data_IF_223022437028
#
_entry.id   IF_223022437028
#
_cell.length_a   1.000
_cell.length_b   1.000
_cell.length_c   1.000
_cell.angle_alpha   90.00
_cell.angle_beta   90.00
_cell.angle_gamma   90.00
#
_symmetry.space_group_name_H-M   'P 1'
#
loop_
_entity.id
_entity.type
_entity.pdbx_description
1 polymer ?
#
# COMPACT_ATOMS: atom_id res chain seq x y z
N UNK A 1 8.06 -23.68 -5.33
CA UNK A 1 7.30 -23.19 -3.69
C UNK A 1 7.84 -21.41 -4.15
N UNK A 2 6.76 -20.50 -4.11
CA UNK A 2 6.77 -18.91 -4.36
C UNK A 2 6.75 -18.14 -3.44
N UNK A 3 7.44 -18.35 -2.44
CA UNK A 3 7.48 -17.19 -1.06
C UNK A 3 8.09 -15.81 -1.73
N UNK A 4 7.34 -14.65 -1.62
CA UNK A 4 7.88 -13.36 -1.27
C UNK A 4 8.19 -12.87 -0.09
N UNK A 5 9.68 -12.31 -0.15
CA UNK A 5 10.23 -11.37 1.00
C UNK A 5 9.92 -9.85 0.83
N UNK A 6 10.04 -9.09 1.93
CA UNK A 6 10.17 -7.55 1.96
C UNK A 6 11.43 -7.54 2.91
N UNK A 7 12.01 -6.76 2.62
CA UNK A 7 13.08 -6.82 3.68
C UNK A 7 13.12 -5.00 4.05
N UNK A 8 13.01 -4.66 5.05
CA UNK A 8 13.45 -3.23 5.59
C UNK A 8 14.56 -3.17 6.63
N UNK A 9 15.56 -2.42 6.76
CA UNK A 9 16.44 -2.19 7.99
C UNK A 9 16.32 -0.74 8.38
N UNK A 10 16.09 -0.62 9.37
CA UNK A 10 15.86 0.47 9.96
C UNK A 10 17.51 1.24 10.50
N UNK A 11 17.16 2.34 10.26
CA UNK A 11 18.73 3.02 10.71
C UNK A 11 18.36 4.77 11.18
N UNK A 12 19.19 5.16 12.01
CA UNK A 12 18.91 6.78 12.99
C UNK A 12 18.73 7.78 12.48
N UNK A 13 19.01 7.35 10.85
CA UNK A 13 18.97 8.92 10.02
C UNK A 13 17.77 8.83 9.39
N UNK A 14 17.10 7.62 9.19
CA UNK A 14 16.18 7.54 8.18
C UNK A 14 14.56 7.67 8.93
N UNK A 15 13.60 8.32 7.85
CA UNK A 15 12.29 7.90 8.71
C UNK A 15 11.80 6.77 8.81
N UNK A 16 11.60 6.16 9.92
CA UNK A 16 11.02 4.88 9.66
C UNK A 16 9.97 4.78 9.13
N UNK A 17 9.37 5.39 8.85
CA UNK A 17 7.63 5.33 8.04
C UNK A 17 8.48 5.05 6.40
N UNK A 18 9.65 6.27 6.23
CA UNK A 18 9.88 5.77 4.87
C UNK A 18 11.09 4.72 4.70
N UNK A 19 11.86 4.07 5.72
CA UNK A 19 12.16 2.74 5.45
C UNK A 19 11.26 1.76 5.23
N UNK A 20 9.93 1.61 5.80
CA UNK A 20 9.05 0.42 5.66
C UNK A 20 8.07 0.73 3.74
N UNK A 21 7.99 2.09 3.77
CA UNK A 21 7.20 2.66 2.29
C UNK A 21 8.42 2.19 1.52
N UNK A 22 9.65 2.27 1.35
CA UNK A 22 10.90 2.52 0.50
C UNK A 22 10.94 0.88 0.20
N UNK A 23 11.05 -0.13 1.22
CA UNK A 23 10.79 -1.46 1.45
C UNK A 23 9.85 -1.46 0.04
N UNK A 24 8.68 -1.58 0.58
CA UNK A 24 7.55 -2.15 -0.14
C UNK A 24 7.62 -1.77 -1.69
N UNK A 25 7.60 -0.28 -2.23
CA UNK A 25 8.31 0.32 -3.20
C UNK A 25 9.14 -0.52 -3.79
N UNK A 26 10.11 -0.80 -3.55
CA UNK A 26 11.23 -1.73 -4.48
C UNK A 26 10.72 -2.97 -4.55
N UNK A 27 9.92 -3.91 -3.82
CA UNK A 27 9.45 -5.05 -3.85
C UNK A 27 8.65 -4.74 -5.14
N UNK A 28 7.91 -3.64 -5.17
CA UNK A 28 7.22 -3.45 -6.55
C UNK A 28 7.40 -3.26 -8.01
N UNK A 29 8.66 -3.06 -7.22
CA UNK A 29 9.92 -2.29 -9.07
C UNK A 29 10.16 -3.87 -9.10
N UNK A 30 10.97 -4.48 -8.11
CA UNK A 30 11.10 -6.02 -9.01
C UNK A 30 10.24 -6.65 -8.98
N UNK A 31 8.96 -6.74 -8.57
CA UNK A 31 7.97 -7.49 -9.67
C UNK A 31 7.43 -7.08 -11.16
N UNK A 32 7.44 -5.95 -10.93
CA UNK A 32 7.30 -5.09 -12.25
C UNK A 32 8.46 -5.56 -13.45
N UNK A 33 9.27 -5.31 -12.77
CA UNK A 33 10.70 -5.33 -13.98
C UNK A 33 10.84 -7.07 -13.92
N UNK A 34 10.15 -7.81 -13.52
CA UNK A 34 10.02 -9.40 -13.71
C UNK A 34 8.99 -9.60 -14.93
N UNK A 35 9.66 -10.35 -15.76
CA UNK A 35 8.13 -10.49 -16.61
C UNK A 35 7.27 -12.00 -16.35
N UNK A 36 8.24 -12.82 -15.63
CA UNK A 36 7.11 -13.61 -15.38
C UNK A 36 6.46 -13.55 -14.14
N UNK A 37 6.33 -12.41 -13.38
CA UNK A 37 5.48 -11.68 -12.39
C UNK A 37 4.36 -11.11 -12.95
N UNK A 38 4.11 -11.20 -14.35
CA UNK A 38 2.96 -10.45 -14.88
C UNK A 38 1.10 -10.93 -14.39
N UNK A 39 1.06 -12.04 -14.60
CA UNK A 39 0.07 -11.92 -14.37
C UNK A 39 -0.06 -12.67 -12.43
N UNK A 40 0.79 -12.79 -11.82
CA UNK A 40 0.42 -12.01 -10.01
C UNK A 40 0.66 -10.98 -9.91
N UNK A 41 1.45 -9.81 -10.21
CA UNK A 41 0.58 -8.30 -10.94
C UNK A 41 -0.44 -7.74 -11.51
N UNK A 42 -1.06 -8.37 -11.84
CA UNK A 42 -2.50 -8.78 -13.09
C UNK A 42 -3.29 -8.69 -11.54
N UNK A 43 -3.31 -9.47 -10.79
CA UNK A 43 -3.99 -10.31 -9.63
C UNK A 43 -3.81 -9.12 -8.71
N UNK A 44 -2.95 -8.79 -8.07
CA UNK A 44 -2.64 -7.85 -7.03
C UNK A 44 -3.40 -6.55 -7.27
N UNK A 45 -2.94 -6.03 -8.59
CA UNK A 45 -4.10 -4.92 -9.33
C UNK A 45 -5.05 -4.94 -8.99
N UNK A 46 -6.23 -6.08 -9.75
CA UNK A 46 -7.18 -6.68 -9.81
C UNK A 46 -8.14 -6.94 -8.13
N UNK A 47 -7.19 -7.09 -7.43
CA UNK A 47 -7.40 -7.08 -5.98
C UNK A 47 -8.07 -5.87 -5.19
N UNK A 48 -6.83 -5.15 -5.65
CA UNK A 48 -6.69 -3.85 -5.04
C UNK A 48 -7.93 -2.81 -5.70
N UNK A 49 -8.38 -2.90 -7.16
CA UNK A 49 -9.02 -2.20 -7.64
C UNK A 49 -10.50 -2.44 -6.99
N UNK A 50 -10.76 -3.72 -7.09
CA UNK A 50 -12.19 -4.24 -6.10
C UNK A 50 -12.11 -4.22 -4.60
N UNK A 51 -11.29 -3.80 -4.03
CA UNK A 51 -11.35 -3.94 -2.54
C UNK A 51 -10.80 -2.19 -2.17
N UNK A 52 -10.48 -1.29 -3.14
CA UNK A 52 -10.37 0.23 -2.58
C UNK A 52 -11.06 0.63 -3.62
N UNK A 53 -11.26 2.06 -3.07
CA UNK A 53 -11.82 3.09 -3.59
C UNK A 53 -10.97 3.96 -4.24
N UNK A 54 -11.30 4.79 -5.43
CA UNK A 54 -10.23 5.90 -6.18
C UNK A 54 -9.49 6.92 -5.34
N UNK A 55 -9.98 7.35 -4.56
CA UNK A 55 -9.61 7.91 -3.36
C UNK A 55 -8.48 7.04 -2.39
N UNK A 56 -8.46 5.48 -2.31
CA UNK A 56 -7.97 5.30 -1.66
C UNK A 56 -6.50 4.77 -2.44
N UNK A 57 -6.80 4.08 -3.97
CA UNK A 57 -5.51 4.21 -5.29
C UNK A 57 -4.74 5.07 -5.08
N UNK A 58 -5.20 6.78 -4.88
CA UNK A 58 -4.78 7.79 -5.17
C UNK A 58 -3.78 7.90 -3.98
N UNK A 59 -4.18 7.80 -2.69
CA UNK A 59 -3.42 7.74 -1.71
C UNK A 59 -2.14 6.79 -1.32
N UNK A 60 -2.98 5.42 -2.42
CA UNK A 60 -1.51 4.48 -2.43
C UNK A 60 -0.30 4.89 -3.03
N UNK A 61 -0.80 5.61 -4.33
CA UNK A 61 0.08 6.54 -5.39
C UNK A 61 0.64 6.91 -5.00
N UNK A 62 0.59 8.12 -3.76
CA UNK A 62 1.33 9.44 -2.82
C UNK A 62 2.42 8.12 -2.16
N UNK A 63 1.89 7.15 -1.66
CA UNK A 63 2.59 6.49 -0.65
C UNK A 63 4.00 5.73 -1.24
N UNK A 64 3.81 5.52 -2.30
CA UNK A 64 4.57 4.14 -2.99
C UNK A 64 4.73 5.04 -4.79
N UNK A 65 5.48 5.51 -5.03
CA UNK A 65 5.95 6.35 -6.00
C UNK A 65 5.57 5.04 -7.46
N UNK A 66 5.89 4.06 -7.32
CA UNK A 66 5.37 2.47 -8.28
C UNK A 66 4.55 2.45 -8.47
N UNK A 67 3.20 2.81 -7.83
CA UNK A 67 2.10 2.82 -8.21
C UNK A 67 1.28 3.39 -8.78
N UNK A 68 1.96 4.68 -9.31
CA UNK A 68 1.85 5.19 -10.33
C UNK A 68 1.42 5.00 -11.73
N UNK A 69 2.83 3.82 -11.97
CA UNK A 69 2.94 3.45 -13.28
C UNK A 69 1.84 2.23 -13.17
N UNK A 70 1.34 1.16 -12.06
CA UNK A 70 0.07 0.60 -12.20
C UNK A 70 -1.37 0.93 -12.25
N UNK A 71 -1.51 2.27 -11.96
CA UNK A 71 -2.72 2.53 -11.75
C UNK A 71 -2.87 4.45 -12.43
N UNK A 72 -2.34 4.14 -14.04
CA UNK A 72 -2.23 5.34 -15.04
C UNK A 72 -3.59 5.93 -15.30
N UNK A 73 -4.87 4.75 -15.76
CA UNK A 73 -6.34 5.34 -15.39
C UNK A 73 -6.68 5.75 -14.52
N UNK A 74 -6.59 5.73 -13.09
CA UNK A 74 -7.11 6.06 -12.08
C UNK A 74 -6.64 7.55 -11.92
N UNK A 75 -5.27 7.84 -12.24
CA UNK A 75 -4.69 9.40 -11.71
C UNK A 75 -5.73 10.05 -13.05
N UNK A 76 -5.24 9.49 -14.18
CA UNK A 76 -5.79 10.15 -15.05
C UNK A 76 -7.77 10.59 -14.79
N UNK A 77 -8.80 9.50 -14.50
CA UNK A 77 -9.64 9.88 -14.31
C UNK A 77 -9.55 11.04 -13.06
N UNK A 78 -8.67 10.69 -11.83
CA UNK A 78 -9.14 11.89 -10.85
C UNK A 78 -8.63 13.62 -11.57
N UNK A 79 -7.88 13.48 -11.80
CA UNK A 79 -7.49 14.59 -12.54
C UNK A 79 -8.49 15.27 -14.04
N UNK A 80 -9.37 14.67 -14.09
CA UNK A 80 -10.30 15.03 -15.00
C UNK A 80 -11.42 14.89 -14.17
N UNK A 81 -11.73 14.78 -13.24
CA UNK A 81 -12.99 14.46 -12.10
C UNK A 81 -13.01 16.15 -11.32
N UNK A 82 -11.68 16.55 -10.97
CA UNK A 82 -11.82 18.31 -10.71
C UNK A 82 -12.88 18.95 -11.18
N UNK A 83 -13.62 18.79 -12.03
CA UNK A 83 -14.57 19.60 -13.07
C UNK A 83 -15.87 19.25 -12.73
N UNK A 84 -16.08 17.84 -11.83
CA UNK A 84 -17.42 17.59 -11.52
C UNK A 84 -17.80 17.35 -9.60
N UNK A 85 -17.86 18.40 -9.36
CA UNK A 85 -18.28 17.84 -7.95
C UNK A 85 -19.69 18.15 -7.48
N UNK A 86 -20.54 17.23 -7.82
CA UNK A 86 -21.75 16.75 -7.80
C UNK A 86 -22.85 15.66 -8.17
N UNK A 87 -22.77 14.57 -7.23
CA UNK A 87 -23.87 13.85 -6.93
C UNK A 87 -23.49 12.41 -6.19
N UNK A 88 -24.38 12.25 -5.06
CA UNK A 88 -24.55 10.87 -4.44
C UNK A 88 -24.33 9.67 -4.55
N UNK A 89 -23.45 9.44 -3.51
CA UNK A 89 -24.40 8.87 -2.38
C UNK A 89 -23.82 6.72 -2.32
N UNK A 90 -23.31 6.52 -1.68
CA UNK A 90 -23.18 5.59 -1.03
C UNK A 90 -22.01 5.25 0.24
N UNK A 91 -22.36 5.41 1.40
CA UNK A 91 -21.58 4.78 2.57
C UNK A 91 -20.19 4.94 3.04
N UNK A 92 -19.81 6.57 3.87
CA UNK A 92 -19.32 6.23 5.24
C UNK A 92 -17.89 5.99 5.05
N UNK A 93 -16.89 6.83 5.98
CA UNK A 93 -15.45 7.00 5.96
C UNK A 93 -14.39 7.74 5.53
N UNK A 94 -15.14 8.53 4.11
CA UNK A 94 -13.77 9.15 3.39
C UNK A 94 -14.16 10.32 4.37
N UNK A 95 -13.53 10.80 4.90
CA UNK A 95 -12.79 11.69 5.53
C UNK A 95 -12.10 12.37 4.55
N UNK A 96 -12.47 13.31 3.59
CA UNK A 96 -11.59 13.67 2.49
C UNK A 96 -11.39 15.41 3.17
N UNK A 97 -10.72 15.24 4.12
CA UNK A 97 -9.39 16.58 4.67
C UNK A 97 -8.67 16.71 3.72
N UNK A 98 -8.80 17.70 3.11
CA UNK A 98 -7.71 18.83 2.96
C UNK A 98 -6.15 18.51 2.99
N UNK A 99 -5.93 18.77 2.06
CA UNK A 99 -4.01 19.53 1.89
C UNK A 99 -3.68 18.69 3.25
N UNK A 100 -2.68 17.67 1.94
CA UNK A 100 -1.47 17.26 3.22
C UNK A 100 -0.82 16.49 4.38
N UNK A 101 -2.23 16.04 4.44
CA UNK A 101 -1.07 14.58 5.74
C UNK A 101 -2.04 13.44 5.68
N UNK A 102 -1.92 12.16 5.09
CA UNK A 102 -2.55 11.15 5.26
C UNK A 102 -3.28 10.98 7.02
N UNK A 103 -4.22 10.17 7.15
CA UNK A 103 -3.95 10.13 8.71
C UNK A 103 -3.83 8.86 8.76
N UNK A 104 -3.65 8.67 10.36
CA UNK A 104 -2.78 6.94 10.50
C UNK A 104 -3.41 6.23 10.23
N UNK A 105 -5.06 6.18 10.80
CA UNK A 105 -6.30 5.48 10.19
C UNK A 105 -6.18 5.03 9.17
N UNK A 106 -5.83 5.77 8.45
CA UNK A 106 -6.05 5.45 6.68
C UNK A 106 -4.58 4.70 5.87
N UNK A 107 -3.97 5.26 6.81
CA UNK A 107 -2.21 4.54 6.47
C UNK A 107 -2.40 3.03 6.98
N UNK A 108 -2.90 2.62 8.06
CA UNK A 108 -2.98 1.61 8.40
C UNK A 108 -4.08 0.35 7.36
N UNK A 109 -5.05 0.98 7.37
CA UNK A 109 -6.20 0.28 6.38
C UNK A 109 -5.04 -0.04 4.97
N UNK A 110 -4.91 0.97 4.58
CA UNK A 110 -4.17 0.91 3.29
C UNK A 110 -3.15 -0.30 3.09
N UNK A 111 -2.21 0.23 4.17
CA UNK A 111 -1.10 -0.99 4.32
C UNK A 111 -1.69 -2.76 4.24
N UNK A 112 -2.75 -2.71 5.12
CA UNK A 112 -3.65 -3.96 5.46
C UNK A 112 -4.21 -4.77 3.88
N UNK A 113 -4.65 -3.75 3.36
CA UNK A 113 -5.74 -3.92 2.32
C UNK A 113 -4.10 -4.35 0.90
N UNK A 114 -2.91 -3.84 1.05
CA UNK A 114 -2.27 -3.97 0.28
C UNK A 114 -1.12 -5.41 0.90
N UNK A 115 -1.34 -5.45 2.38
CA UNK A 115 -0.69 -7.05 1.85
C UNK A 115 -1.47 -8.36 1.93
N UNK A 116 -3.11 -7.87 2.40
CA UNK A 116 -3.85 -8.53 1.82
C UNK A 116 -3.92 -9.02 0.76
N UNK A 117 -3.56 -7.92 -0.50
CA UNK A 117 -3.52 -8.37 -1.90
C UNK A 117 -2.60 -9.12 -2.69
N UNK A 118 -1.22 -8.95 -1.91
CA UNK A 118 -0.13 -9.45 -2.41
C UNK A 118 0.29 -10.85 -1.40
N UNK A 119 -0.11 -11.07 -0.38
CA UNK A 119 -0.33 -12.40 0.19
C UNK A 119 -1.44 -13.49 -0.15
N UNK A 120 -0.84 -14.47 -0.91
CA UNK A 120 -2.18 -15.41 -0.64
C UNK A 120 -1.89 -17.17 -0.30
N UNK A 121 -2.14 -18.38 -0.13
CA UNK A 121 -1.85 -19.46 0.80
C UNK A 121 -0.92 -19.89 -0.61
N UNK A 122 -0.71 -19.62 -2.09
CA UNK A 122 0.14 -20.11 -2.47
C UNK A 122 1.23 -19.30 -2.57
N UNK A 123 1.32 -18.05 -2.44
CA UNK A 123 2.72 -17.24 -2.28
C UNK A 123 2.38 -16.22 -1.00
N UNK A 124 2.85 -17.05 -0.35
CA UNK A 124 3.08 -16.54 1.41
C UNK A 124 4.19 -15.17 1.31
N UNK A 125 3.92 -14.15 2.16
CA UNK A 125 4.86 -13.15 2.27
C UNK A 125 5.07 -13.39 3.89
N UNK A 126 7.02 -13.37 3.42
CA UNK A 126 7.45 -12.81 4.61
C UNK A 126 8.10 -11.38 5.03
N UNK A 127 7.92 -10.67 5.57
CA UNK A 127 8.20 -9.44 5.92
C UNK A 127 9.74 -9.55 7.07
N UNK A 128 10.88 -8.85 6.74
CA UNK A 128 12.59 -8.61 7.43
C UNK A 128 12.24 -7.48 8.10
N UNK A 129 12.63 -7.76 9.17
CA UNK A 129 12.69 -6.29 9.77
C UNK A 129 13.93 -5.85 10.65
N UNK A 130 14.91 -5.19 10.24
CA UNK A 130 16.40 -5.42 11.45
C UNK A 130 16.52 -4.28 11.67
N UNK A 131 17.28 -3.89 13.02
CA UNK A 131 17.57 -2.79 13.85
C UNK A 131 16.61 -2.20 14.31
N UNK A 132 15.27 -2.67 14.20
CA UNK A 132 14.42 -2.34 15.11
C UNK A 132 14.27 -1.33 16.56
N UNK A 133 15.60 -1.00 16.91
CA UNK A 133 15.60 -0.14 17.95
C UNK A 133 15.78 1.46 17.31
N UNK A 134 15.45 1.51 16.19
CA UNK A 134 15.18 2.48 15.25
C UNK A 134 14.22 2.99 14.86
N UNK A 135 13.03 2.07 15.50
CA UNK A 135 11.64 2.43 14.88
C UNK A 135 10.87 3.33 16.00
N UNK A 136 9.95 4.30 15.56
CA UNK A 136 9.50 5.20 16.37
C UNK A 136 7.72 4.49 16.68
N UNK A 137 7.39 4.76 17.65
CA UNK A 137 6.58 3.91 18.05
C UNK A 137 5.12 3.97 17.54
N UNK A 138 5.03 4.70 16.71
CA UNK A 138 3.82 4.75 15.32
C UNK A 138 4.11 4.10 14.34
N UNK A 139 5.25 3.97 14.03
CA UNK A 139 5.87 2.62 13.04
C UNK A 139 6.12 1.03 13.71
N UNK A 140 6.03 1.11 15.28
CA UNK A 140 6.14 0.31 16.03
C UNK A 140 4.45 -0.44 16.16
N UNK A 141 3.38 0.38 16.18
CA UNK A 141 2.14 0.36 15.95
C UNK A 141 1.64 0.08 14.72
N UNK A 142 2.03 0.32 13.48
CA UNK A 142 1.81 -0.41 11.75
C UNK A 142 2.24 -1.95 12.13
N UNK A 143 3.74 -2.24 12.23
CA UNK A 143 4.20 -3.41 12.30
C UNK A 143 3.31 -4.30 13.34
N UNK A 144 2.58 -4.22 14.44
CA UNK A 144 1.64 -4.74 14.86
C UNK A 144 0.66 -4.77 14.58
N UNK A 145 -0.40 -3.74 13.63
CA UNK A 145 -1.23 -4.04 13.09
C UNK A 145 -1.29 -4.71 11.68
N UNK A 146 -0.08 -5.23 11.49
CA UNK A 146 0.16 -6.03 9.87
C UNK A 146 0.52 -7.34 10.57
N UNK A 147 0.86 -7.72 11.53
CA UNK A 147 1.07 -9.25 12.17
C UNK A 147 -0.65 -9.72 12.60
N UNK A 148 -1.66 -8.78 13.33
CA UNK A 148 -2.94 -8.72 13.14
C UNK A 148 -3.65 -9.92 12.47
N UNK A 149 -4.42 -11.10 12.44
CA UNK A 149 -5.12 -12.31 11.09
C UNK A 149 -6.22 -11.29 10.71
N UNK A 150 -7.05 -10.23 11.39
CA UNK A 150 -8.31 -9.99 11.12
C UNK A 150 -8.30 -9.71 9.39
N UNK A 151 -7.04 -9.40 8.91
CA UNK A 151 -6.78 -8.62 7.24
C UNK A 151 -6.28 -9.83 6.34
N UNK A 152 -6.43 -11.13 7.30
CA UNK A 152 -6.02 -11.96 5.89
C UNK A 152 -6.43 -12.69 5.76
N UNK A 153 -7.56 -12.92 5.70
CA UNK A 153 -8.84 -13.69 5.24
C UNK A 153 -9.10 -13.69 3.68
#
# INVERSE_FOLDING_TARGET
FGWIYIHAKFDPQSQPLSVVTSAFDRFFLNILANRSEQEYVARVISSLQRNLSSSAIVSLCCLFPTFRILFPSVLRRVVSDEDLSTQNGVAADDEFASGSQMSWRRLNFLFRKLISAVCSVERPLALFFDDLQWADDRCMQLLSALMERDHLQ
#
